data_IF_768171224142
#
_entry.id   IF_768171224142
#
_cell.length_a   1.000
_cell.length_b   1.000
_cell.length_c   1.000
_cell.angle_alpha   90.00
_cell.angle_beta   90.00
_cell.angle_gamma   90.00
#
_symmetry.space_group_name_H-M   'P 1'
#
loop_
_entity.id
_entity.type
_entity.pdbx_description
1 polymer ?
#
# COMPACT_ATOMS: atom_id res chain seq x y z
N UNK A 1 10.35 -1.47 -59.26
CA UNK A 1 9.07 -0.65 -58.50
C UNK A 1 7.81 -1.63 -58.85
N UNK A 2 7.88 -2.56 -57.93
CA UNK A 2 7.85 -2.71 -56.55
C UNK A 2 8.25 -3.67 -55.61
N UNK A 3 9.25 -3.43 -55.36
CA UNK A 3 9.32 -4.94 -53.92
C UNK A 3 8.68 -4.32 -52.41
N UNK A 4 7.85 -4.93 -52.22
CA UNK A 4 7.24 -5.01 -50.52
C UNK A 4 8.19 -6.03 -50.02
N UNK A 5 9.20 -5.28 -48.90
CA UNK A 5 10.03 -6.48 -48.36
C UNK A 5 9.68 -6.73 -46.92
N UNK A 6 8.58 -6.78 -46.46
CA UNK A 6 8.32 -7.27 -45.01
C UNK A 6 6.44 -7.60 -45.01
N UNK A 7 6.86 -8.78 -44.22
CA UNK A 7 5.29 -9.16 -43.33
C UNK A 7 4.93 -8.40 -43.00
N UNK A 8 3.50 -7.78 -42.64
CA UNK A 8 2.94 -7.16 -41.58
C UNK A 8 2.61 -8.05 -40.42
N UNK A 9 3.96 -8.24 -39.68
CA UNK A 9 3.87 -8.42 -38.16
C UNK A 9 3.31 -7.31 -37.33
N UNK A 10 1.84 -6.88 -37.86
CA UNK A 10 1.04 -6.33 -36.11
C UNK A 10 -0.37 -6.10 -37.12
N UNK A 11 -0.97 -7.73 -37.06
CA UNK A 11 -2.46 -7.45 -36.86
C UNK A 11 -2.53 -7.60 -35.16
N UNK A 12 -2.18 -6.98 -33.79
CA UNK A 12 -2.43 -6.91 -32.81
C UNK A 12 -3.84 -6.67 -32.95
N UNK A 13 -4.95 -7.85 -32.36
CA UNK A 13 -6.09 -7.74 -31.77
C UNK A 13 -6.48 -6.43 -30.89
N UNK A 14 -7.10 -5.06 -31.18
CA UNK A 14 -7.56 -4.02 -30.74
C UNK A 14 -7.18 -4.43 -29.33
N UNK A 15 -5.91 -3.87 -28.62
CA UNK A 15 -6.00 -3.95 -26.94
C UNK A 15 -7.22 -3.94 -26.71
N UNK A 16 -7.67 -4.98 -25.60
CA UNK A 16 -9.25 -5.09 -25.17
C UNK A 16 -9.37 -4.35 -24.18
N UNK A 17 -9.64 -3.49 -23.93
CA UNK A 17 -10.28 -2.73 -23.13
C UNK A 17 -9.91 -3.11 -22.20
N UNK A 18 -9.24 -2.79 -20.99
CA UNK A 18 -9.59 -3.47 -19.43
C UNK A 18 -9.90 -2.43 -18.37
N UNK A 19 -10.37 -2.86 -17.62
CA UNK A 19 -10.48 -2.26 -15.87
C UNK A 19 -9.14 -2.10 -15.47
N UNK A 20 -8.74 -0.88 -15.54
CA UNK A 20 -7.45 -1.20 -14.59
C UNK A 20 -7.32 -1.85 -13.42
N UNK A 21 -6.12 -2.58 -13.17
CA UNK A 21 -6.27 -3.34 -11.72
C UNK A 21 -6.05 -1.81 -10.27
N UNK A 22 -6.46 -2.79 -9.49
CA UNK A 22 -6.32 -1.57 -8.15
C UNK A 22 -5.03 -1.45 -7.73
N UNK A 23 -4.73 -0.22 -7.33
CA UNK A 23 -2.89 0.11 -6.63
C UNK A 23 -2.72 -0.74 -6.25
N UNK A 24 -1.53 -1.30 -5.66
CA UNK A 24 -0.84 -1.59 -4.19
C UNK A 24 -1.80 -2.97 -3.62
N UNK A 25 -0.75 -4.06 -3.86
CA UNK A 25 -1.17 -5.12 -3.34
C UNK A 25 -2.53 -6.16 -4.03
N UNK A 26 -3.11 -5.56 -4.72
CA UNK A 26 -3.97 -6.39 -5.90
C UNK A 26 -2.87 -6.85 -6.93
N UNK A 27 -2.07 -6.79 -7.74
CA UNK A 27 -1.50 -7.46 -8.75
C UNK A 27 -1.13 -8.50 -8.77
N UNK A 28 -1.85 -9.57 -7.96
CA UNK A 28 -2.15 -10.45 -8.44
C UNK A 28 -3.74 -11.21 -8.15
N UNK A 29 -4.29 -10.42 -8.18
CA UNK A 29 -5.68 -10.89 -8.27
C UNK A 29 -6.01 -11.04 -9.95
N UNK A 30 -7.24 -11.92 -10.43
CA UNK A 30 -7.64 -11.99 -11.31
C UNK A 30 -8.94 -11.42 -11.11
N UNK A 31 -8.36 -10.53 -12.06
CA UNK A 31 -9.89 -9.17 -12.66
C UNK A 31 -10.44 -10.49 -13.37
N UNK A 32 -12.10 -9.97 -12.88
CA UNK A 32 -13.64 -10.81 -13.33
C UNK A 32 -12.85 -10.57 -15.71
N UNK A 33 -13.26 -11.49 -15.86
CA UNK A 33 -13.22 -11.21 -17.38
C UNK A 33 -13.97 -9.84 -17.98
N UNK A 34 -13.45 -9.08 -18.56
CA UNK A 34 -13.93 -7.61 -18.96
C UNK A 34 -14.70 -7.84 -20.08
N UNK A 35 -15.09 -9.17 -21.13
CA UNK A 35 -15.77 -9.38 -21.99
C UNK A 35 -16.75 -9.94 -21.35
N UNK A 36 -16.92 -10.48 -19.78
CA UNK A 36 -18.70 -11.10 -19.96
C UNK A 36 -19.00 -9.42 -19.27
N UNK A 37 -20.77 -9.49 -19.25
CA UNK A 37 -20.97 -8.74 -18.68
C UNK A 37 -21.35 -8.40 -17.66
N UNK A 38 -20.88 -7.16 -16.69
CA UNK A 38 -20.88 -6.99 -15.22
C UNK A 38 -21.82 -6.06 -15.06
N UNK A 39 -22.48 -6.36 -13.97
CA UNK A 39 -23.87 -5.21 -13.18
C UNK A 39 -23.06 -4.13 -12.74
N UNK A 40 -23.88 -3.23 -12.71
CA UNK A 40 -23.33 -1.85 -12.86
C UNK A 40 -24.63 -1.13 -12.53
N UNK A 41 -24.21 0.41 -12.01
CA UNK A 41 -25.15 1.34 -12.12
C UNK A 41 -24.51 2.54 -12.72
N UNK A 42 -25.28 3.00 -13.39
CA UNK A 42 -24.77 4.59 -14.60
C UNK A 42 -25.71 5.75 -13.62
N UNK A 43 -24.75 6.88 -13.30
CA UNK A 43 -25.47 8.11 -13.01
C UNK A 43 -25.48 8.58 -14.09
N UNK A 44 -26.66 9.45 -14.06
CA UNK A 44 -27.00 10.63 -15.41
C UNK A 44 -25.68 11.59 -14.87
N UNK A 45 -25.58 12.83 -16.13
CA UNK A 45 -25.32 14.17 -15.66
C UNK A 45 -26.59 14.92 -14.69
N UNK A 46 -27.62 14.41 -14.64
CA UNK A 46 -28.93 15.02 -14.08
C UNK A 46 -29.24 14.53 -12.78
N UNK A 47 -28.26 13.35 -12.24
CA UNK A 47 -28.02 12.24 -11.24
C UNK A 47 -29.36 11.27 -11.08
N UNK A 48 -30.19 11.43 -12.16
CA UNK A 48 -31.13 10.08 -12.60
C UNK A 48 -29.82 8.79 -12.66
N UNK A 49 -29.87 7.71 -11.47
CA UNK A 49 -29.37 6.72 -11.51
C UNK A 49 -29.98 5.17 -12.51
N UNK A 50 -29.44 4.44 -13.09
CA UNK A 50 -29.86 3.66 -13.89
C UNK A 50 -29.09 2.52 -13.86
N UNK A 51 -29.56 1.05 -13.42
CA UNK A 51 -29.01 -0.23 -13.30
C UNK A 51 -29.20 -0.80 -14.40
N UNK A 52 -28.38 -2.08 -14.56
CA UNK A 52 -28.18 -2.77 -15.26
C UNK A 52 -26.95 -3.21 -15.65
N UNK A 53 -26.42 -4.39 -16.92
CA UNK A 53 -25.24 -4.66 -16.80
C UNK A 53 -24.20 -3.99 -18.13
N UNK A 54 -22.97 -3.85 -17.46
CA UNK A 54 -21.86 -3.43 -18.47
C UNK A 54 -21.39 -4.43 -19.44
N UNK A 55 -21.35 -4.19 -20.41
CA UNK A 55 -21.04 -4.88 -21.78
C UNK A 55 -19.58 -4.85 -21.98
N UNK A 56 -19.21 -3.56 -22.50
CA UNK A 56 -17.88 -3.39 -22.55
C UNK A 56 -17.88 -1.79 -22.74
N UNK A 57 -16.54 -1.21 -22.63
CA UNK A 57 -15.75 0.08 -22.77
C UNK A 57 -14.81 0.01 -23.87
N UNK A 58 -15.10 1.31 -24.80
CA UNK A 58 -14.15 1.62 -25.46
C UNK A 58 -13.57 3.18 -25.00
N UNK A 59 -12.75 3.00 -24.55
CA UNK A 59 -11.70 4.39 -24.16
C UNK A 59 -11.45 4.94 -25.39
N UNK A 60 -10.91 4.44 -26.60
CA UNK A 60 -10.69 5.51 -27.29
C UNK A 60 -11.72 6.34 -28.04
N UNK A 61 -13.01 5.13 -28.05
CA UNK A 61 -14.13 6.37 -28.56
C UNK A 61 -14.67 7.11 -27.52
N UNK A 62 -14.85 7.00 -26.25
CA UNK A 62 -14.82 7.62 -24.84
C UNK A 62 -16.99 7.16 -25.32
N UNK A 63 -17.08 5.87 -24.97
CA UNK A 63 -18.08 4.76 -25.03
C UNK A 63 -17.74 3.98 -24.59
N UNK A 64 -19.18 3.09 -23.96
CA UNK A 64 -19.34 2.01 -23.48
C UNK A 64 -20.95 1.75 -23.75
N UNK A 65 -20.82 0.20 -23.64
CA UNK A 65 -22.03 -0.43 -24.06
C UNK A 65 -22.76 -1.24 -23.49
N UNK A 66 -24.02 -1.03 -22.83
CA UNK A 66 -24.90 -1.32 -21.37
C UNK A 66 -26.29 -1.42 -21.65
N UNK A 67 -26.81 -2.31 -20.93
CA UNK A 67 -28.14 -3.09 -21.30
C UNK A 67 -29.13 -3.31 -19.46
N UNK A 68 -30.03 -2.35 -19.44
CA UNK A 68 -30.75 -1.91 -18.87
C UNK A 68 -31.73 -3.41 -17.94
N UNK A 69 -31.44 -4.56 -18.73
CA UNK A 69 -32.55 -5.79 -18.69
C UNK A 69 -31.45 -7.17 -18.95
N UNK A 70 -31.33 -8.10 -19.38
CA UNK A 70 -30.90 -9.07 -19.27
C UNK A 70 -31.48 -9.77 -20.56
N UNK A 71 -32.82 -9.04 -21.11
CA UNK A 71 -33.51 -9.31 -22.31
C UNK A 71 -33.77 -7.98 -23.15
N UNK A 72 -32.66 -6.99 -22.75
CA UNK A 72 -32.92 -5.86 -23.30
C UNK A 72 -31.99 -5.71 -25.09
N UNK A 73 -32.06 -4.62 -25.61
CA UNK A 73 -31.17 -4.52 -26.52
C UNK A 73 -30.17 -3.87 -25.78
N UNK A 74 -28.73 -3.98 -25.99
CA UNK A 74 -27.82 -3.44 -25.79
C UNK A 74 -27.23 -1.87 -26.36
N UNK A 75 -27.16 -1.06 -25.65
CA UNK A 75 -27.32 0.54 -26.35
C UNK A 75 -26.20 1.16 -25.86
N UNK A 76 -25.08 2.12 -26.88
CA UNK A 76 -24.02 2.24 -26.56
C UNK A 76 -24.62 4.19 -26.02
N UNK A 77 -23.61 4.25 -25.11
CA UNK A 77 -23.78 5.27 -24.34
C UNK A 77 -22.27 5.88 -24.54
N UNK A 78 -22.10 8.02 -24.80
CA UNK A 78 -20.94 8.15 -24.94
C UNK A 78 -20.78 8.68 -23.28
N UNK A 79 -19.39 9.06 -23.05
CA UNK A 79 -19.09 9.39 -21.70
C UNK A 79 -19.43 10.63 -21.23
N UNK A 80 -19.67 11.63 -22.04
CA UNK A 80 -20.30 12.88 -21.94
C UNK A 80 -21.48 12.76 -21.30
N UNK A 81 -22.59 11.68 -21.48
CA UNK A 81 -24.02 11.30 -21.29
C UNK A 81 -24.01 10.96 -19.72
N UNK A 82 -22.84 10.66 -18.65
CA UNK A 82 -22.86 10.44 -17.89
C UNK A 82 -21.62 10.75 -16.66
N UNK A 83 -22.01 10.85 -15.48
CA UNK A 83 -20.85 11.13 -14.52
C UNK A 83 -20.12 9.99 -13.54
N UNK A 84 -21.21 9.24 -13.24
CA UNK A 84 -20.46 7.64 -12.69
C UNK A 84 -21.12 7.04 -13.19
N UNK A 85 -20.06 5.82 -13.44
CA UNK A 85 -20.36 4.46 -13.52
C UNK A 85 -19.69 3.56 -12.14
N UNK A 86 -20.41 3.05 -11.92
CA UNK A 86 -20.10 1.91 -10.50
C UNK A 86 -20.25 0.55 -10.92
N UNK A 87 -19.51 -0.25 -10.69
CA UNK A 87 -19.54 -1.82 -10.58
C UNK A 87 -20.46 -2.34 -9.64
N UNK A 88 -21.14 -2.87 -9.96
CA UNK A 88 -21.76 -3.35 -7.84
C UNK A 88 -21.23 -4.41 -7.69
N UNK A 89 -20.74 -5.65 -8.23
CA UNK A 89 -20.13 -6.75 -7.63
C UNK A 89 -19.38 -5.75 -7.42
N UNK A 90 -18.90 -6.18 -6.17
CA UNK A 90 -17.36 -5.74 -5.33
C UNK A 90 -16.35 -6.77 -5.87
N UNK A 91 -14.96 -6.58 -6.52
CA UNK A 91 -13.71 -6.85 -6.55
C UNK A 91 -13.11 -7.56 -5.34
N UNK A 92 -13.35 -8.70 -5.10
CA UNK A 92 -12.70 -9.50 -3.57
C UNK A 92 -11.08 -9.93 -4.30
N UNK A 93 -10.51 -9.55 -3.14
CA UNK A 93 -9.41 -9.89 -3.32
C UNK A 93 -8.73 -11.46 -3.43
N UNK A 94 -8.25 -12.59 -4.56
CA UNK A 94 -7.74 -13.39 -4.26
C UNK A 94 -6.84 -13.85 -3.29
N UNK A 95 -7.36 -14.57 -1.88
CA UNK A 95 -6.86 -15.82 -1.19
C UNK A 95 -5.87 -16.28 -1.82
N UNK A 96 -4.52 -16.17 -1.46
CA UNK A 96 -3.57 -17.28 -1.62
C UNK A 96 -3.52 -18.46 -0.41
N UNK A 97 -3.82 -19.13 -0.55
CA UNK A 97 -3.36 -20.10 0.40
C UNK A 97 -1.54 -19.99 0.30
N UNK A 98 -1.21 -20.05 1.99
CA UNK A 98 0.14 -20.47 1.94
C UNK A 98 1.59 -19.07 1.58
N UNK A 99 0.60 -17.74 1.08
CA UNK A 99 2.04 -17.11 0.71
C UNK A 99 1.80 -16.02 1.92
N UNK A 100 2.71 -16.26 2.13
CA UNK A 100 3.28 -14.90 3.37
C UNK A 100 3.54 -13.72 3.11
N UNK A 101 3.07 -13.39 2.02
CA UNK A 101 3.55 -12.13 1.26
C UNK A 101 2.94 -10.93 2.18
N UNK A 102 3.69 -10.79 2.87
CA UNK A 102 3.64 -9.66 3.74
C UNK A 102 3.22 -8.51 2.79
N UNK A 103 2.17 -7.92 3.44
CA UNK A 103 1.43 -6.57 2.34
C UNK A 103 1.22 -5.58 2.96
N UNK A 104 0.97 -4.39 2.37
CA UNK A 104 0.62 -3.16 2.75
C UNK A 104 -0.61 -3.63 3.31
N UNK A 105 -0.86 -2.57 4.72
CA UNK A 105 -2.22 -2.56 5.27
C UNK A 105 -3.47 -1.85 4.37
N UNK A 106 -4.35 -2.43 3.71
CA UNK A 106 -5.52 -1.91 3.00
C UNK A 106 -5.89 -0.58 3.46
N UNK A 107 -6.22 -0.48 4.98
CA UNK A 107 -6.52 0.70 5.85
C UNK A 107 -5.52 1.56 5.53
N UNK A 108 -4.09 1.33 5.78
CA UNK A 108 -3.04 2.32 5.21
C UNK A 108 -3.18 3.24 4.24
N UNK A 109 -3.42 2.67 3.19
CA UNK A 109 -3.55 3.17 2.02
C UNK A 109 -5.19 4.15 1.12
N UNK A 110 -6.01 4.03 2.67
CA UNK A 110 -7.43 4.58 2.07
C UNK A 110 -7.18 5.96 2.31
N UNK A 111 -7.22 6.67 1.43
CA UNK A 111 -7.47 8.44 1.49
C UNK A 111 -9.00 8.89 1.09
N UNK A 112 -9.13 9.81 1.56
CA UNK A 112 -10.26 10.56 1.10
C UNK A 112 -10.10 11.36 0.23
N UNK A 113 -11.13 11.61 -0.64
CA UNK A 113 -11.13 12.01 -2.00
C UNK A 113 -11.83 13.26 -2.11
N UNK A 114 -11.94 14.39 -2.81
CA UNK A 114 -12.82 15.57 -3.12
C UNK A 114 -12.55 15.27 -4.72
N UNK A 115 -13.91 15.01 -5.78
CA UNK A 115 -13.69 14.96 -7.30
C UNK A 115 -14.79 16.57 -7.27
N UNK A 116 -14.39 17.68 -7.65
CA UNK A 116 -14.91 18.94 -8.34
C UNK A 116 -15.62 18.83 -9.41
N UNK A 117 -16.54 18.01 -10.03
CA UNK A 117 -17.68 17.52 -10.84
C UNK A 117 -17.61 19.14 -11.75
N UNK A 118 -17.65 18.67 -13.28
CA UNK A 118 -17.96 20.04 -14.52
C UNK A 118 -19.50 20.38 -14.34
N UNK A 119 -20.45 19.59 -13.65
CA UNK A 119 -22.05 19.83 -13.41
C UNK A 119 -21.55 21.21 -12.02
N UNK A 120 -22.28 22.01 -12.21
CA UNK A 120 -22.58 22.83 -11.30
C UNK A 120 -23.00 22.78 -9.90
N UNK A 121 -22.72 20.99 -9.78
CA UNK A 121 -23.08 20.48 -8.26
C UNK A 121 -22.33 20.15 -6.90
N UNK A 122 -22.37 19.67 -5.94
CA UNK A 122 -21.78 19.66 -5.19
C UNK A 122 -20.81 18.60 -5.06
N UNK A 123 -19.92 18.56 -5.02
CA UNK A 123 -18.10 17.87 -5.31
C UNK A 123 -18.55 16.52 -5.07
N UNK A 124 -17.84 15.46 -5.57
CA UNK A 124 -18.62 14.20 -5.53
C UNK A 124 -16.65 13.52 -3.86
N UNK A 125 -17.53 13.61 -2.67
CA UNK A 125 -16.66 13.74 -1.81
C UNK A 125 -16.60 11.84 -1.53
N UNK A 126 -15.43 11.04 -0.89
CA UNK A 126 -15.72 9.95 -0.27
C UNK A 126 -14.46 9.20 0.38
N UNK A 127 -13.92 8.04 0.30
CA UNK A 127 -13.09 7.48 0.49
C UNK A 127 -12.58 6.24 -0.32
N UNK A 128 -11.15 6.54 -0.82
CA UNK A 128 -10.93 5.33 -1.93
C UNK A 128 -9.22 4.59 -1.29
N UNK A 129 -9.47 3.33 -1.33
CA UNK A 129 -8.29 2.50 -1.11
C UNK A 129 -7.16 2.79 -2.31
N UNK A 130 -7.28 3.32 -3.13
CA UNK A 130 -6.49 3.78 -4.32
C UNK A 130 -7.36 4.47 -5.65
N UNK A 131 -6.52 4.94 -6.46
CA UNK A 131 -6.92 5.45 -7.85
C UNK A 131 -6.01 5.13 -8.85
N UNK A 132 -6.25 5.24 -10.50
CA UNK A 132 -5.69 5.31 -11.28
C UNK A 132 -6.46 6.78 -12.57
N UNK A 133 -5.75 6.89 -12.34
CA UNK A 133 -5.67 8.68 -13.89
C UNK A 133 -5.18 8.27 -15.11
N UNK A 134 -6.24 8.37 -16.14
CA UNK A 134 -6.04 7.80 -17.59
C UNK A 134 -6.59 9.52 -18.29
N UNK A 135 -6.34 9.20 -19.98
CA UNK A 135 -7.11 9.80 -20.51
C UNK A 135 -8.42 10.17 -20.64
N UNK A 136 -9.29 8.87 -20.36
CA UNK A 136 -10.20 8.78 -20.64
C UNK A 136 -11.31 9.18 -18.95
N UNK A 137 -10.54 8.81 -18.49
CA UNK A 137 -11.25 9.56 -16.70
C UNK A 137 -10.36 8.34 -15.65
N UNK A 138 -11.22 8.79 -14.58
CA UNK A 138 -10.46 8.42 -13.25
C UNK A 138 -11.03 7.56 -12.82
N UNK A 139 -10.50 6.38 -12.18
CA UNK A 139 -10.93 4.86 -11.98
C UNK A 139 -10.77 5.11 -9.93
N UNK A 140 -11.98 4.57 -9.17
CA UNK A 140 -11.46 4.86 -7.83
C UNK A 140 -12.59 3.36 -7.50
N UNK A 141 -11.30 3.02 -6.00
CA UNK A 141 -11.39 2.00 -5.35
C UNK A 141 -12.06 2.07 -3.79
N UNK A 142 -13.65 2.15 -3.77
CA UNK A 142 -13.61 2.22 -3.07
C UNK A 142 -13.77 0.99 -2.01
N UNK A 143 -13.69 1.08 -0.63
CA UNK A 143 -13.72 0.19 1.21
C UNK A 143 -14.96 -0.13 0.58
N UNK A 144 -15.43 -1.20 0.65
CA UNK A 144 -16.85 -1.81 1.02
C UNK A 144 -16.48 -2.80 2.46
N UNK A 145 -17.44 -2.36 3.21
CA UNK A 145 -17.84 -3.32 4.82
C UNK A 145 -17.22 -5.02 4.59
N UNK A 146 -17.64 -5.90 3.41
CA UNK A 146 -17.34 -6.96 3.58
C UNK A 146 -15.78 -7.55 2.94
N UNK A 147 -15.43 -8.48 3.77
CA UNK A 147 -14.46 -8.71 3.36
C UNK A 147 -13.02 -8.44 2.45
N UNK A 148 -12.15 -7.43 2.37
CA UNK A 148 -11.20 -6.12 2.35
C UNK A 148 -12.07 -6.27 0.32
N UNK A 149 -13.08 -6.11 0.31
CA UNK A 149 -13.44 -6.09 -1.17
C UNK A 149 -13.31 -4.65 -1.45
N UNK A 150 -13.51 -4.43 -2.85
CA UNK A 150 -13.59 -3.04 -3.61
C UNK A 150 -14.73 -2.49 -4.22
N UNK A 151 -15.34 -1.67 -4.11
CA UNK A 151 -16.02 -1.20 -5.52
C UNK A 151 -15.59 -0.73 -6.11
N UNK A 152 -15.81 -0.88 -7.50
CA UNK A 152 -14.89 -0.25 -9.05
C UNK A 152 -16.23 0.97 -8.94
N UNK A 153 -15.03 2.42 -9.38
CA UNK A 153 -15.94 3.20 -10.24
C UNK A 153 -15.02 3.74 -10.81
N UNK A 154 -16.13 4.12 -12.28
CA UNK A 154 -15.63 4.82 -12.83
C UNK A 154 -16.07 6.40 -13.22
N UNK A 155 -15.13 7.36 -12.96
CA UNK A 155 -15.75 8.99 -13.59
C UNK A 155 -14.96 9.68 -14.72
N UNK A 156 -15.71 9.90 -15.54
CA UNK A 156 -15.27 10.30 -17.18
C UNK A 156 -14.17 11.44 -16.94
N UNK A 157 -13.26 11.59 -18.09
CA UNK A 157 -12.34 12.77 -17.78
C UNK A 157 -13.55 14.21 -17.68
N UNK A 158 -14.57 13.63 -19.01
CA UNK A 158 -15.38 15.40 -18.94
C UNK A 158 -16.28 15.79 -17.89
N UNK A 159 -16.37 14.55 -16.70
CA UNK A 159 -17.00 14.79 -15.55
C UNK A 159 -16.97 15.76 -14.68
N UNK A 160 -15.61 15.88 -14.40
CA UNK A 160 -14.70 17.07 -13.71
C UNK A 160 -13.42 17.43 -13.95
N UNK A 161 -13.38 18.56 -13.22
CA UNK A 161 -12.44 19.33 -13.58
C UNK A 161 -11.18 19.38 -12.56
N UNK A 162 -11.31 18.96 -11.52
CA UNK A 162 -10.24 18.54 -10.72
C UNK A 162 -10.79 17.28 -9.76
N UNK A 163 -9.58 16.77 -9.24
CA UNK A 163 -9.51 15.72 -8.17
C UNK A 163 -9.02 15.95 -6.97
N UNK A 164 -8.88 16.00 -5.85
CA UNK A 164 -8.15 16.43 -5.06
C UNK A 164 -7.96 14.85 -4.07
N UNK A 165 -6.80 14.69 -3.41
CA UNK A 165 -6.99 13.29 -2.95
C UNK A 165 -6.09 13.59 -1.08
N UNK A 166 -6.67 13.72 -0.07
CA UNK A 166 -6.26 13.64 1.58
C UNK A 166 -4.92 13.16 1.19
N UNK A 167 -4.10 13.10 2.65
CA UNK A 167 -3.27 12.29 2.61
C UNK A 167 -3.66 10.67 3.43
N UNK A 168 -3.09 9.64 3.13
CA UNK A 168 -2.81 8.77 3.39
C UNK A 168 -2.56 8.40 4.81
N UNK A 169 -2.54 7.72 5.60
CA UNK A 169 -3.38 6.92 7.25
C UNK A 169 -1.81 7.34 7.27
N UNK A 170 -0.69 6.79 6.63
CA UNK A 170 0.81 6.65 6.91
C UNK A 170 1.19 8.26 7.19
N UNK A 171 0.64 8.99 6.10
CA UNK A 171 0.98 10.37 5.78
C UNK A 171 1.06 11.52 6.37
N UNK A 172 -0.39 10.88 7.46
CA UNK A 172 -0.72 11.64 8.01
C UNK A 172 -0.32 11.50 9.74
N UNK A 173 -0.05 10.38 9.99
CA UNK A 173 0.83 9.75 11.05
C UNK A 173 2.43 10.26 10.88
N UNK A 174 3.40 9.81 9.82
CA UNK A 174 4.20 10.47 9.40
C UNK A 174 5.01 11.56 10.00
N UNK A 175 3.73 12.21 10.00
CA UNK A 175 3.98 14.02 10.90
C UNK A 175 4.48 13.94 12.66
N UNK A 176 3.93 12.69 13.30
CA UNK A 176 4.36 12.37 14.24
C UNK A 176 6.06 11.57 14.29
N UNK A 177 6.52 11.16 13.55
CA UNK A 177 7.12 10.24 13.92
C UNK A 177 8.40 11.20 14.21
N UNK A 178 9.73 10.77 14.26
CA UNK A 178 11.26 11.17 14.35
C UNK A 178 11.38 11.26 13.18
N UNK A 179 11.92 12.38 12.73
CA UNK A 179 12.72 12.93 11.71
C UNK A 179 14.15 13.56 12.26
N UNK A 180 14.54 13.65 13.14
CA UNK A 180 15.81 14.10 13.55
C UNK A 180 16.44 12.95 14.55
N UNK A 181 18.06 13.12 14.56
CA UNK A 181 19.01 12.43 15.43
C UNK A 181 18.79 12.71 16.72
N UNK A 182 18.90 14.20 17.21
CA UNK A 182 18.38 14.62 18.60
C UNK A 182 17.04 14.25 19.12
N UNK A 183 15.81 14.09 18.33
CA UNK A 183 14.55 13.68 18.85
C UNK A 183 14.81 12.13 18.95
N UNK A 184 15.86 11.24 17.83
CA UNK A 184 15.32 9.88 18.39
C UNK A 184 16.50 9.79 19.51
N UNK A 185 17.79 10.08 19.71
CA UNK A 185 18.49 10.08 21.12
C UNK A 185 17.41 10.11 22.09
N UNK A 186 16.92 11.37 22.35
CA UNK A 186 15.37 11.86 23.25
C UNK A 186 14.43 10.61 23.43
N UNK A 187 13.89 10.34 22.57
CA UNK A 187 12.92 9.20 22.44
C UNK A 187 13.54 7.77 23.12
N UNK A 188 14.66 7.25 22.34
CA UNK A 188 15.15 6.28 22.62
C UNK A 188 15.77 6.33 24.49
N UNK A 189 16.20 7.58 25.02
CA UNK A 189 16.54 7.68 26.21
C UNK A 189 15.08 7.49 27.34
N UNK A 190 13.92 7.83 26.86
CA UNK A 190 12.80 7.81 27.18
C UNK A 190 11.98 6.74 26.92
N UNK A 191 12.41 5.72 26.58
CA UNK A 191 11.76 4.48 25.83
C UNK A 191 11.52 3.44 27.24
N UNK A 192 12.23 3.38 28.46
CA UNK A 192 12.89 2.56 29.51
C UNK A 192 10.73 3.11 30.33
N UNK A 193 10.91 4.31 30.82
CA UNK A 193 9.96 5.21 31.31
C UNK A 193 8.12 5.35 30.02
N UNK A 194 8.21 4.95 29.13
CA UNK A 194 7.23 5.34 28.00
C UNK A 194 5.77 4.42 28.91
N UNK A 195 4.65 5.28 29.00
CA UNK A 195 3.35 5.06 29.32
C UNK A 195 3.39 4.03 28.27
N UNK A 196 2.83 3.05 28.49
CA UNK A 196 1.47 1.84 27.84
C UNK A 196 0.84 2.65 27.25
N UNK A 197 0.93 2.89 25.91
CA UNK A 197 -0.45 3.13 24.65
C UNK A 197 -1.27 2.24 24.71
N UNK A 198 -2.77 2.53 24.67
CA UNK A 198 -3.89 2.16 23.52
C UNK A 198 -3.49 1.20 22.41
N UNK A 199 -3.65 0.02 21.92
CA UNK A 199 -3.42 -0.35 20.85
C UNK A 199 -3.60 0.29 19.35
N UNK A 200 -5.02 0.44 19.95
CA UNK A 200 -5.69 1.63 18.68
C UNK A 200 -4.98 3.06 18.08
N UNK A 201 -4.40 3.56 19.39
CA UNK A 201 -3.61 4.57 19.37
C UNK A 201 -2.37 4.19 18.44
N UNK A 202 -1.68 3.18 19.33
CA UNK A 202 -0.31 2.84 18.46
C UNK A 202 -0.64 2.38 16.89
N UNK A 203 -1.62 1.85 16.84
CA UNK A 203 -2.12 1.71 15.08
C UNK A 203 -2.50 3.19 14.11
N UNK A 204 -3.03 3.63 15.07
CA UNK A 204 -3.39 5.32 14.78
C UNK A 204 -1.83 5.60 13.91
N UNK A 205 -1.03 5.98 14.84
CA UNK A 205 0.84 6.50 15.21
C UNK A 205 1.32 5.92 14.02
N UNK A 206 1.09 4.57 13.82
CA UNK A 206 1.70 3.87 12.85
C UNK A 206 1.22 4.33 11.41
N UNK A 207 -0.08 4.77 11.23
CA UNK A 207 -0.36 5.08 9.98
C UNK A 207 -1.11 3.47 9.61
N UNK A 208 -1.56 2.59 10.16
CA UNK A 208 -1.76 1.28 9.95
C UNK A 208 -3.67 1.56 9.83
N UNK A 209 -4.19 2.22 10.95
CA UNK A 209 -5.91 2.71 10.57
C UNK A 209 -5.75 4.14 10.47
N UNK A 210 -7.02 4.37 9.96
CA UNK A 210 -7.65 6.14 10.37
C UNK A 210 -8.82 5.69 11.51
N UNK A 211 -8.58 6.86 12.32
CA UNK A 211 -10.01 7.61 12.92
C UNK A 211 -11.28 7.06 12.40
N UNK A 212 -11.49 7.16 11.26
CA UNK A 212 -12.96 6.69 11.02
C UNK A 212 -13.14 5.48 10.92
N UNK A 213 -11.80 3.92 10.68
CA UNK A 213 -12.02 2.98 10.56
C UNK A 213 -11.61 2.21 12.27
N UNK A 214 -10.78 2.81 13.23
CA UNK A 214 -11.31 2.92 14.33
C UNK A 214 -12.75 2.85 15.03
N UNK A 215 -13.31 3.83 14.76
CA UNK A 215 -14.41 4.25 15.00
C UNK A 215 -15.42 3.32 14.59
N UNK A 216 -15.57 2.80 13.26
CA UNK A 216 -16.15 1.95 13.00
C UNK A 216 -16.22 0.56 13.77
N UNK A 217 -14.89 0.19 13.88
CA UNK A 217 -14.33 -0.95 14.87
C UNK A 217 -14.63 -1.41 15.93
N UNK A 218 -15.01 0.08 17.09
CA UNK A 218 -15.39 0.59 17.91
C UNK A 218 -17.01 0.27 18.39
N UNK A 219 -17.38 1.20 17.28
CA UNK A 219 -18.85 0.78 17.38
C UNK A 219 -19.63 -0.42 17.51
N UNK A 220 -19.13 -1.74 16.77
CA UNK A 220 -19.10 -2.96 16.56
C UNK A 220 -17.95 -3.93 17.29
N UNK A 221 -18.10 -3.55 18.34
CA UNK A 221 -16.67 -4.57 18.87
C UNK A 221 -16.83 -6.10 18.81
N UNK A 222 -16.21 -6.95 18.31
CA UNK A 222 -16.80 -8.73 18.30
C UNK A 222 -16.31 -8.44 20.22
N UNK A 223 -17.24 -9.77 20.70
CA UNK A 223 -17.28 -9.88 22.12
C UNK A 223 -16.25 -10.75 22.97
N UNK A 224 -15.31 -11.60 21.80
CA UNK A 224 -14.30 -12.35 22.15
C UNK A 224 -13.36 -12.60 21.64
N UNK A 225 -13.07 -11.28 21.20
CA UNK A 225 -11.62 -10.88 20.69
C UNK A 225 -10.82 -9.62 21.02
N UNK A 226 -9.54 -8.93 21.54
CA UNK A 226 -9.02 -7.97 21.78
C UNK A 226 -8.77 -7.34 20.62
N UNK A 227 -9.23 -6.16 20.08
CA UNK A 227 -9.24 -5.24 19.19
C UNK A 227 -8.34 -5.64 17.85
N UNK A 228 -6.94 -5.98 18.44
CA UNK A 228 -5.68 -6.01 17.22
C UNK A 228 -6.00 -7.85 17.17
N UNK A 229 -6.57 -8.78 17.44
CA UNK A 229 -7.14 -9.85 16.81
C UNK A 229 -8.37 -9.84 15.81
N UNK A 230 -8.88 -9.00 16.37
CA UNK A 230 -10.58 -8.63 15.47
C UNK A 230 -10.00 -8.35 14.11
N UNK A 231 -9.08 -7.02 14.18
CA UNK A 231 -8.38 -6.56 13.22
C UNK A 231 -7.49 -7.24 12.11
N UNK A 232 -6.85 -8.05 12.79
CA UNK A 232 -6.30 -9.02 12.00
C UNK A 232 -7.26 -9.86 11.63
N UNK A 233 -8.26 -10.34 12.17
CA UNK A 233 -9.01 -11.69 11.70
C UNK A 233 -10.14 -11.18 10.34
N UNK A 234 -10.67 -9.70 10.01
CA UNK A 234 -11.21 -9.50 9.14
C UNK A 234 -10.38 -8.92 8.17
N UNK A 235 -8.70 -8.58 8.79
CA UNK A 235 -7.96 -8.41 7.83
C UNK A 235 -7.85 -7.07 7.68
N UNK A 236 -7.94 -6.06 8.23
CA UNK A 236 -7.62 -4.65 7.82
C UNK A 236 -6.12 -4.38 8.39
N UNK A 237 -5.79 -5.32 9.37
CA UNK A 237 -4.16 -5.11 9.23
C UNK A 237 -3.67 -6.69 9.43
N UNK A 238 -2.04 -6.76 9.12
CA UNK A 238 -1.38 -8.73 9.19
C UNK A 238 -0.92 -8.55 10.60
N UNK A 239 -0.72 -9.36 10.86
CA UNK A 239 -0.05 -10.18 12.08
C UNK A 239 1.47 -9.81 12.00
N UNK A 240 1.83 -9.26 10.69
CA UNK A 240 3.29 -8.54 11.32
C UNK A 240 2.83 -6.98 11.49
N UNK A 241 1.81 -6.57 11.50
CA UNK A 241 1.37 -5.04 11.52
C UNK A 241 1.19 -4.73 13.06
N UNK A 242 -0.18 -5.63 13.79
CA UNK A 242 -0.29 -5.94 14.82
C UNK A 242 1.21 -6.44 15.83
N UNK A 243 2.27 -6.93 15.55
CA UNK A 243 3.62 -7.04 16.20
C UNK A 243 4.41 -5.56 16.03
N UNK A 244 4.01 -5.13 15.22
CA UNK A 244 4.80 -3.69 15.17
C UNK A 244 3.89 -2.83 15.93
N UNK A 245 2.87 -2.54 15.65
CA UNK A 245 1.88 -1.69 16.69
C UNK A 245 1.65 -2.61 18.52
N UNK A 246 2.62 -3.33 18.47
CA UNK A 246 2.70 -4.08 19.94
C UNK A 246 4.14 -3.88 20.09
N UNK A 247 4.97 -3.58 19.54
CA UNK A 247 6.18 -3.15 19.61
C UNK A 247 6.65 -1.78 20.06
N UNK A 248 5.47 -0.98 18.83
CA UNK A 248 5.31 0.60 19.31
C UNK A 248 4.85 1.08 20.63
N UNK A 249 3.69 0.24 21.15
CA UNK A 249 2.86 0.22 22.75
C UNK A 249 4.08 0.03 23.31
N UNK A 250 4.93 -0.61 23.61
CA UNK A 250 6.17 -1.04 24.56
C UNK A 250 7.23 0.03 24.36
N UNK A 251 7.06 1.47 23.43
CA UNK A 251 7.89 2.25 23.82
C UNK A 251 9.36 2.35 23.02
N UNK A 252 8.87 0.96 21.51
CA UNK A 252 10.37 1.35 20.62
C UNK A 252 10.04 2.57 20.06
N UNK A 253 10.88 3.70 19.66
CA UNK A 253 10.49 4.54 18.61
C UNK A 253 10.07 4.66 17.43
N UNK A 254 9.54 5.48 16.53
CA UNK A 254 8.99 5.17 15.21
C UNK A 254 9.73 6.15 14.80
N UNK A 255 10.63 5.91 13.80
CA UNK A 255 11.26 6.71 12.92
C UNK A 255 10.65 7.14 10.98
N UNK A 256 10.65 8.85 10.99
CA UNK A 256 10.44 8.87 9.43
C UNK A 256 11.73 9.00 8.29
N UNK A 257 11.76 7.70 7.61
CA UNK A 257 13.01 7.16 6.95
C UNK A 257 12.98 8.24 5.44
N UNK A 258 12.08 8.61 5.19
CA UNK A 258 12.21 10.03 4.54
C UNK A 258 12.30 10.99 4.71
N UNK A 259 12.60 11.49 6.32
CA UNK A 259 13.39 13.33 6.63
C UNK A 259 14.18 12.55 7.34
N UNK A 260 14.55 11.71 7.99
CA UNK A 260 15.76 11.04 8.75
C UNK A 260 16.92 11.11 7.76
N UNK A 261 17.85 11.86 8.40
CA UNK A 261 19.53 12.11 8.34
C UNK A 261 20.16 10.53 8.40
N UNK A 262 20.21 9.81 7.13
CA UNK A 262 20.94 8.82 7.18
C UNK A 262 22.10 8.77 7.24
N UNK A 263 23.39 8.47 8.31
CA UNK A 263 24.70 8.28 8.59
C UNK A 263 25.39 7.12 7.59
N UNK A 264 26.19 7.88 6.31
CA UNK A 264 26.80 6.87 5.57
C UNK A 264 27.74 5.93 6.36
N UNK A 265 28.11 6.44 7.71
CA UNK A 265 29.27 5.72 8.50
C UNK A 265 28.86 4.25 9.05
N UNK A 266 27.13 4.70 9.51
CA UNK A 266 26.74 3.49 10.28
C UNK A 266 26.75 2.45 9.35
N UNK A 267 25.82 3.13 7.68
CA UNK A 267 25.45 1.89 6.45
C UNK A 267 26.84 1.10 6.20
N UNK A 268 27.95 1.70 6.29
CA UNK A 268 29.27 0.97 5.69
C UNK A 268 29.92 0.03 6.64
N UNK A 269 29.45 0.03 8.06
CA UNK A 269 29.52 -0.91 9.10
C UNK A 269 29.52 -2.42 8.56
N UNK A 270 28.49 -2.33 7.72
CA UNK A 270 27.62 -3.53 7.41
C UNK A 270 28.10 -3.85 5.97
N UNK A 271 28.02 -5.01 5.45
CA UNK A 271 27.75 -5.28 4.17
C UNK A 271 26.18 -5.12 3.32
N UNK A 272 26.11 -4.83 2.84
CA UNK A 272 24.57 -4.21 2.18
C UNK A 272 24.26 -5.69 2.23
N UNK A 273 24.79 -6.98 1.73
CA UNK A 273 23.80 -8.19 1.31
C UNK A 273 22.91 -8.49 3.03
N UNK A 274 23.80 -8.31 3.94
CA UNK A 274 23.83 -8.12 5.63
C UNK A 274 22.38 -7.24 5.70
N UNK A 275 22.74 -5.91 5.30
CA UNK A 275 21.35 -5.21 6.06
C UNK A 275 20.30 -5.69 4.57
N UNK A 276 20.26 -6.20 3.34
CA UNK A 276 18.92 -6.17 2.89
C UNK A 276 18.24 -7.75 3.77
N UNK A 277 19.51 -8.92 3.76
CA UNK A 277 18.71 -10.07 4.10
C UNK A 277 18.31 -10.05 5.71
N UNK A 278 18.48 -9.17 6.34
CA UNK A 278 18.07 -9.03 7.73
C UNK A 278 17.13 -8.12 7.54
N UNK A 279 16.97 -7.33 6.45
CA UNK A 279 16.09 -6.22 6.80
C UNK A 279 16.11 -4.69 7.56
N UNK A 280 17.06 -4.13 8.04
CA UNK A 280 17.51 -3.92 8.74
C UNK A 280 18.45 -2.53 8.47
N UNK A 281 18.00 -1.63 8.31
CA UNK A 281 18.47 -0.61 7.88
C UNK A 281 19.13 0.01 9.02
N UNK A 282 21.10 0.35 9.03
CA UNK A 282 21.86 1.43 9.86
C UNK A 282 21.50 3.09 9.61
N UNK A 283 21.03 3.60 11.02
CA UNK A 283 20.78 4.79 10.90
C UNK A 283 21.68 5.40 11.24
N UNK A 284 22.90 5.74 12.59
CA UNK A 284 23.77 6.65 13.02
C UNK A 284 24.30 5.58 14.12
N UNK A 285 25.57 6.14 13.84
CA UNK A 285 26.31 5.54 15.85
C UNK A 285 26.29 6.51 16.63
N UNK A 286 25.61 6.42 17.59
CA UNK A 286 25.44 6.95 18.89
C UNK A 286 26.51 6.54 20.29
N UNK A 287 27.82 6.99 20.28
CA UNK A 287 28.84 6.68 20.68
C UNK A 287 29.38 4.64 20.52
N UNK A 288 29.45 4.03 21.28
CA UNK A 288 29.18 2.54 20.86
C UNK A 288 27.81 1.68 20.80
N UNK A 289 26.90 2.41 20.31
CA UNK A 289 25.65 2.00 19.98
C UNK A 289 25.37 2.37 18.50
N UNK A 290 25.02 0.65 18.04
CA UNK A 290 24.56 1.30 16.42
C UNK A 290 23.13 1.20 16.60
N UNK A 291 22.18 2.28 15.84
CA UNK A 291 20.85 2.86 15.87
C UNK A 291 20.62 1.82 14.63
N UNK A 292 19.31 0.76 14.60
CA UNK A 292 19.04 0.23 13.54
C UNK A 292 17.48 0.21 13.35
N UNK A 293 16.93 1.13 12.56
CA UNK A 293 16.07 0.74 11.68
C UNK A 293 15.05 -0.54 11.19
N UNK A 294 14.04 -1.34 11.44
CA UNK A 294 13.33 -2.41 11.49
C UNK A 294 12.19 -2.20 11.60
N UNK A 295 11.24 -2.51 10.54
CA UNK A 295 10.08 -2.80 11.02
C UNK A 295 8.85 -3.67 11.83
N UNK A 296 10.35 -4.67 12.70
CA UNK A 296 10.21 -5.02 13.92
C UNK A 296 11.38 -5.82 14.89
N UNK A 297 11.02 -5.75 15.86
CA UNK A 297 12.27 -5.60 17.00
C UNK A 297 13.36 -7.24 16.64
N UNK A 298 12.28 -8.26 16.07
CA UNK A 298 13.17 -9.07 15.78
C UNK A 298 14.02 -9.55 14.67
N UNK A 299 14.23 -8.34 14.21
CA UNK A 299 14.62 -8.44 12.93
C UNK A 299 16.14 -8.18 13.37
N UNK A 300 16.56 -7.47 14.39
CA UNK A 300 17.85 -7.14 15.02
C UNK A 300 18.17 -8.46 15.67
N UNK A 301 17.99 -9.52 16.12
CA UNK A 301 18.30 -10.67 16.58
C UNK A 301 18.44 -11.56 15.25
N UNK A 302 18.09 -11.52 14.02
CA UNK A 302 18.68 -11.80 12.87
C UNK A 302 19.64 -11.09 12.30
N UNK A 303 20.43 -9.70 12.46
CA UNK A 303 20.95 -9.11 12.12
C UNK A 303 22.17 -9.26 12.75
N UNK A 304 22.06 -9.45 14.08
CA UNK A 304 23.12 -10.07 15.20
C UNK A 304 23.62 -11.42 14.64
N UNK A 305 22.87 -12.11 13.82
CA UNK A 305 23.50 -13.41 13.65
C UNK A 305 24.46 -13.56 12.98
N UNK A 306 23.81 -12.38 12.14
CA UNK A 306 24.51 -12.68 10.56
C UNK A 306 25.58 -12.28 10.48
N UNK A 307 26.74 -11.26 11.78
CA UNK A 307 27.32 -10.33 11.42
C UNK A 307 28.53 -9.84 12.51
N UNK A 308 29.48 -10.09 12.59
CA UNK A 308 30.58 -10.27 13.91
C UNK A 308 30.74 -8.95 14.29
N UNK A 309 30.54 -7.83 13.36
CA UNK A 309 30.49 -6.35 14.22
C UNK A 309 29.03 -5.91 15.50
N UNK A 310 27.86 -6.27 14.92
CA UNK A 310 27.10 -6.69 15.90
C UNK A 310 26.70 -7.50 16.78
N UNK A 311 27.49 -8.68 16.81
CA UNK A 311 27.87 -9.40 17.96
C UNK A 311 28.65 -8.38 18.69
N UNK A 312 29.33 -7.41 18.25
CA UNK A 312 30.24 -7.39 19.58
C UNK A 312 30.23 -5.54 19.73
N UNK A 313 28.81 -5.02 19.00
CA UNK A 313 28.51 -3.64 19.12
C UNK A 313 26.77 -3.57 20.26
N UNK A 314 26.45 -2.63 20.65
CA UNK A 314 25.27 -2.54 21.39
C UNK A 314 24.21 -2.63 20.24
N UNK A 315 23.30 -3.13 19.57
CA UNK A 315 22.63 -3.14 18.28
C UNK A 315 20.97 -2.46 18.89
N UNK A 316 21.01 -1.17 18.98
CA UNK A 316 19.36 -0.65 19.48
C UNK A 316 18.21 -0.42 18.42
N UNK A 317 17.40 -1.33 18.10
CA UNK A 317 16.27 -1.43 17.34
C UNK A 317 15.76 -0.28 17.77
N UNK A 318 15.24 0.57 16.32
CA UNK A 318 14.27 1.57 16.17
C UNK A 318 13.16 1.19 15.09
N UNK A 319 11.77 1.65 15.20
CA UNK A 319 10.61 1.21 14.01
C UNK A 319 11.02 1.79 13.17
N UNK A 320 10.57 1.26 11.89
CA UNK A 320 10.32 2.12 10.55
C UNK A 320 9.25 1.81 10.25
N UNK A 321 8.24 2.31 9.37
CA UNK A 321 7.45 1.80 8.34
C UNK A 321 7.50 0.70 7.51
N UNK A 322 6.95 -0.57 7.21
CA UNK A 322 7.96 -1.21 6.23
C UNK A 322 7.87 -0.89 4.94
N UNK A 323 6.86 0.55 4.27
CA UNK A 323 7.13 0.50 2.99
C UNK A 323 8.43 1.84 2.86
N UNK A 324 8.56 2.42 4.27
CA UNK A 324 9.72 3.32 4.02
C UNK A 324 10.97 2.75 4.28
N UNK A 325 10.85 1.31 4.89
CA UNK A 325 12.17 0.81 4.78
C UNK A 325 12.43 0.37 3.59
N UNK A 326 11.43 -0.94 2.99
CA UNK A 326 11.87 -1.42 1.50
C UNK A 326 12.28 -0.05 0.52
N UNK A 327 12.14 1.05 0.89
CA UNK A 327 12.16 2.13 -0.35
C UNK A 327 14.03 2.37 0.00
N UNK A 328 13.86 2.80 1.60
CA UNK A 328 15.17 3.20 1.88
C UNK A 328 15.94 1.82 1.45
N UNK A 329 15.61 0.65 1.42
CA UNK A 329 16.78 -0.11 1.32
C UNK A 329 17.07 -0.16 -0.01
N UNK A 330 16.03 -0.11 -0.68
CA UNK A 330 16.10 -0.10 -2.30
C UNK A 330 17.36 1.26 -2.94
N UNK A 331 17.14 2.34 -2.30
CA UNK A 331 18.11 3.16 -2.66
C UNK A 331 19.68 2.78 -2.23
N UNK A 332 20.08 1.88 -0.89
CA UNK A 332 21.05 1.29 -1.07
C UNK A 332 21.49 0.50 -1.95
N UNK A 333 20.92 -0.25 -2.32
CA UNK A 333 21.14 -1.50 -3.48
C UNK A 333 21.18 -0.06 -4.88
N UNK A 334 20.59 0.61 -4.93
CA UNK A 334 20.95 1.42 -6.18
C UNK A 334 22.46 1.65 -6.38
N UNK A 335 23.01 2.42 -4.97
CA UNK A 335 24.61 2.31 -5.09
C UNK A 335 25.55 2.04 -4.77
N UNK A 336 24.87 0.66 -5.05
CA UNK A 336 26.02 -0.83 -4.43
C UNK A 336 26.01 -1.30 -5.94
N UNK A 337 26.25 -0.67 -7.06
CA UNK A 337 26.62 -1.61 -8.56
C UNK A 337 27.68 -2.60 -8.74
N UNK A 338 28.47 -2.41 -7.35
CA UNK A 338 29.84 -2.85 -7.97
C UNK A 338 30.61 -3.87 -7.07
N UNK A 339 29.79 -4.03 -5.81
CA UNK A 339 30.22 -4.94 -4.45
C UNK A 339 29.64 -6.38 -4.56
N UNK A 340 29.17 -7.18 -5.73
CA UNK A 340 29.17 -8.94 -5.53
C UNK A 340 29.94 -9.39 -5.01
N UNK A 341 31.38 -9.04 -5.16
CA UNK A 341 32.31 -9.98 -4.54
C UNK A 341 33.00 -9.79 -3.05
N UNK A 342 32.09 -9.94 -2.61
CA UNK A 342 32.24 -10.92 -0.85
C UNK A 342 31.81 -11.97 -0.55
N UNK A 343 32.22 -13.25 -0.74
CA UNK A 343 32.23 -14.73 -0.71
C UNK A 343 32.12 -14.86 1.27
N UNK A 344 30.81 -14.16 1.81
CA UNK A 344 30.96 -14.68 3.46
C UNK A 344 30.85 -16.38 3.20
N UNK A 345 32.12 -17.08 3.45
CA UNK A 345 31.91 -18.74 3.56
C UNK A 345 32.02 -18.23 5.51
N UNK A 346 31.82 -19.03 6.07
CA UNK A 346 32.44 -19.19 7.67
C UNK A 346 33.16 -19.75 7.33
N UNK A 347 34.67 -19.75 7.91
CA UNK A 347 35.87 -20.33 8.23
C UNK A 347 36.05 -21.28 9.44
N UNK A 348 35.11 -22.35 8.84
CA UNK A 348 35.49 -23.38 10.10
C UNK A 348 36.71 -24.04 10.03
N UNK A 349 37.56 -23.67 11.32
CA UNK A 349 38.90 -23.85 11.58
C UNK A 349 38.33 -25.66 11.92
N UNK A 350 38.70 -26.51 11.79
CA UNK A 350 38.89 -27.84 11.94
C UNK A 350 40.37 -27.89 12.71
N UNK A 351 40.62 -27.82 13.67
CA UNK A 351 41.86 -28.37 14.51
C UNK A 351 41.48 -29.40 14.70
N UNK A 352 42.50 -30.60 14.49
CA UNK A 352 42.74 -31.67 15.19
C UNK A 352 44.03 -32.07 14.61
N UNK A 353 45.20 -32.44 15.49
CA UNK A 353 46.23 -33.01 15.55
C UNK A 353 47.58 -33.01 14.69
#
# INVERSE_FOLDING_TARGET
>A
MDSTPFPILFDEAPEQWRWPAPPFGWRKVSLPDDSAAQPCRIETRQGTTIEGDLLSIDGPAQTLRFRTSSLGAPVTLAFSRFRRLTLTTPLRPAMQPGGAEERVPAAAQEREYRLHLSDTGEPMTGHTAGHVETSEGLFLFLPVEEERSVQRIFVPRSAYIACEFGPSAEEAASKLWVGTPEDLLAAIERQPRAPVLPIGQALLNLGLLTQDQLDRFLARPPADLPLGEALVRNGTITRSDLNTALAYKMGYPLVDLARFPIDAAAVEKLPTRVILLARSLPLMIDRERLIVAVDKPARVDKLRSMHVFTQQTVVVPVLASKGQLVLALGRIQQHDVWSQSVSLRPGFFATTT
#
